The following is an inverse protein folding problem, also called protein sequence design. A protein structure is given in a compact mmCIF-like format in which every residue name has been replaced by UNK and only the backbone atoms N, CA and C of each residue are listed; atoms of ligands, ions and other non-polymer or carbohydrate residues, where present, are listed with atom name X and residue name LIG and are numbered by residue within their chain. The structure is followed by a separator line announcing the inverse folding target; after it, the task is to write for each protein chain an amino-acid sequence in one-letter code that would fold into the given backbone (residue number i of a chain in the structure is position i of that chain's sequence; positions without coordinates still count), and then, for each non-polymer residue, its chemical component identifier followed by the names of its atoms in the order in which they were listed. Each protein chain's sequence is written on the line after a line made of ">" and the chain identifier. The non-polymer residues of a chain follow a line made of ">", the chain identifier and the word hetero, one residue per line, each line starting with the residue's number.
data_IF_547643414190
#
_entry.id   IF_547643414190
#
_cell.length_a   1.000
_cell.length_b   1.000
_cell.length_c   1.000
_cell.angle_alpha   90.00
_cell.angle_beta   90.00
_cell.angle_gamma   90.00
#
_symmetry.space_group_name_H-M   'P 1'
#
loop_
_entity.id
_entity.type
_entity.pdbx_description
1 polymer ?
#
# COMPACT_ATOMS: atom_id res chain seq x y z
N UNK A 1 22.93 -8.33 11.47
CA UNK A 1 22.79 -7.63 10.57
C UNK A 1 22.14 -6.27 10.45
N UNK A 2 22.56 -5.54 9.81
CA UNK A 2 21.58 -3.93 9.80
C UNK A 2 20.12 -3.74 9.89
N UNK A 3 19.72 -4.92 9.22
CA UNK A 3 18.19 -5.51 8.89
C UNK A 3 17.35 -5.39 10.08
N UNK A 4 18.18 -6.34 10.76
CA UNK A 4 17.53 -6.75 12.25
C UNK A 4 17.72 -5.54 13.19
N UNK A 5 18.17 -4.22 13.15
CA UNK A 5 18.90 -3.59 14.18
C UNK A 5 17.86 -2.21 14.60
N UNK A 6 17.59 -1.77 12.94
CA UNK A 6 16.44 -0.62 13.04
C UNK A 6 15.46 -0.82 13.89
N UNK A 7 14.25 -1.96 13.13
CA UNK A 7 13.09 -2.54 14.15
C UNK A 7 13.79 -2.26 14.95
N UNK A 8 14.61 -3.21 15.80
CA UNK A 8 14.60 -3.56 17.82
C UNK A 8 14.97 -2.06 18.07
N UNK A 9 15.50 -1.22 17.76
CA UNK A 9 15.65 0.52 18.21
C UNK A 9 14.24 0.84 18.54
N UNK A 10 13.45 1.02 16.99
CA UNK A 10 12.30 1.47 16.93
C UNK A 10 11.72 0.78 17.49
N UNK A 11 11.50 -0.31 17.99
CA UNK A 11 10.06 -0.94 18.68
C UNK A 11 10.63 -0.77 19.59
N UNK A 12 12.14 -0.75 20.80
CA UNK A 12 12.01 -0.28 22.14
C UNK A 12 11.60 1.23 22.31
N UNK A 13 12.18 2.06 21.93
CA UNK A 13 11.70 3.84 22.08
C UNK A 13 10.14 3.59 21.88
N UNK A 14 9.37 3.12 20.90
CA UNK A 14 7.99 2.96 20.81
C UNK A 14 7.54 2.13 22.05
N UNK A 15 7.93 1.00 22.33
CA UNK A 15 7.43 0.16 23.39
C UNK A 15 7.66 1.48 25.34
N UNK A 16 8.69 1.81 24.99
CA UNK A 16 8.43 2.86 26.03
C UNK A 16 7.53 4.04 26.20
N UNK A 17 7.10 4.76 24.99
CA UNK A 17 6.21 5.57 24.87
C UNK A 17 4.99 5.42 24.72
N UNK A 18 4.68 4.04 24.34
CA UNK A 18 3.28 3.37 24.30
C UNK A 18 3.01 2.83 25.50
N UNK A 19 1.75 3.49 26.27
CA UNK A 19 1.46 2.75 27.85
C UNK A 19 0.48 0.96 27.28
N UNK A 20 -0.19 1.48 26.34
CA UNK A 20 -1.24 0.25 26.26
C UNK A 20 -1.42 -0.12 25.02
N UNK A 21 -2.13 -0.90 24.73
CA UNK A 21 -1.76 -2.10 23.05
C UNK A 21 -2.45 -1.39 22.22
N UNK A 22 -4.05 -0.97 22.69
CA UNK A 22 -4.14 0.10 21.58
C UNK A 22 -3.62 1.68 20.88
N UNK A 23 -2.67 2.14 21.93
CA UNK A 23 -2.10 3.32 21.63
C UNK A 23 -0.99 2.43 20.83
N UNK A 24 -0.27 1.63 20.79
CA UNK A 24 0.53 1.09 20.03
C UNK A 24 0.13 0.52 19.29
N UNK A 25 -1.11 -0.11 18.60
CA UNK A 25 -1.49 -1.05 17.63
C UNK A 25 -2.08 0.65 16.24
N UNK A 26 -2.84 1.53 17.22
CA UNK A 26 -3.03 2.29 16.29
C UNK A 26 -2.00 3.52 16.04
N UNK A 27 -0.81 3.51 16.42
CA UNK A 27 0.47 4.19 15.86
C UNK A 27 0.93 3.55 14.87
N UNK A 28 0.98 2.00 15.23
CA UNK A 28 1.56 0.99 14.15
C UNK A 28 0.64 1.51 12.87
N UNK A 29 -0.53 1.10 12.84
CA UNK A 29 -1.41 1.35 11.89
C UNK A 29 -1.11 2.52 11.44
N UNK A 30 -1.18 4.06 11.81
CA UNK A 30 -1.13 5.18 11.40
C UNK A 30 -0.20 4.67 10.91
N UNK A 31 0.93 4.48 11.38
CA UNK A 31 2.14 4.78 10.57
C UNK A 31 2.39 3.95 9.07
N UNK A 32 1.85 2.66 8.99
CA UNK A 32 1.64 2.01 7.81
C UNK A 32 1.09 3.02 6.91
N UNK A 33 -0.04 3.27 7.30
CA UNK A 33 -0.56 4.28 6.14
C UNK A 33 0.08 5.36 5.63
N UNK A 34 0.52 6.04 6.83
CA UNK A 34 1.23 7.51 6.26
C UNK A 34 2.83 6.75 5.50
N UNK A 35 3.33 5.61 6.04
CA UNK A 35 4.84 5.53 5.09
C UNK A 35 4.12 4.89 3.86
N UNK A 36 3.16 4.15 3.03
CA UNK A 36 2.35 3.91 1.89
C UNK A 36 2.32 5.35 1.49
N UNK A 37 1.64 6.12 2.07
CA UNK A 37 1.64 7.21 1.33
C UNK A 37 2.62 8.00 0.19
N UNK A 38 3.83 7.66 1.16
CA UNK A 38 5.27 8.17 0.13
C UNK A 38 6.14 7.38 -0.13
N UNK A 39 5.97 6.12 0.33
CA UNK A 39 6.61 4.53 -0.28
C UNK A 39 5.98 4.02 -1.31
N UNK A 40 6.07 2.95 -2.03
CA UNK A 40 4.74 1.76 -2.38
C UNK A 40 4.67 0.93 -0.97
N UNK A 41 2.89 0.08 -1.27
CA UNK A 41 2.65 0.05 -0.35
C UNK A 41 3.19 -1.31 0.03
N UNK A 42 4.17 -2.44 -0.59
CA UNK A 42 4.68 -3.48 -0.29
C UNK A 42 6.16 -3.11 0.10
N UNK A 43 6.80 -1.72 -0.18
CA UNK A 43 7.97 -1.14 0.59
C UNK A 43 7.76 -0.68 1.44
N UNK A 44 6.57 -0.33 2.10
CA UNK A 44 5.92 0.24 3.64
C UNK A 44 5.81 -1.24 4.36
N UNK A 45 5.24 -2.35 3.54
CA UNK A 45 5.05 -3.38 4.48
C UNK A 45 6.50 -4.18 5.07
N UNK A 46 7.05 -3.99 4.23
CA UNK A 46 8.60 -4.60 4.72
C UNK A 46 9.29 -3.64 5.49
N UNK A 47 9.08 -2.70 6.05
CA UNK A 47 9.49 -2.20 7.23
C UNK A 47 8.32 -2.42 8.45
N UNK A 48 6.79 -2.26 8.24
CA UNK A 48 6.20 -2.29 9.35
C UNK A 48 5.98 -3.79 9.96
N UNK A 49 5.92 -4.74 9.23
CA UNK A 49 5.43 -6.03 9.35
C UNK A 49 6.82 -6.72 9.84
N UNK A 50 7.96 -6.75 9.74
CA UNK A 50 9.34 -6.55 10.31
C UNK A 50 9.32 -6.15 11.90
N UNK A 51 8.70 -5.17 11.63
CA UNK A 51 9.11 -4.32 13.21
C UNK A 51 7.88 -4.97 13.88
N UNK A 52 6.65 -5.05 13.42
CA UNK A 52 5.93 -5.52 14.70
C UNK A 52 6.22 -7.04 14.73
N UNK A 53 7.19 -7.70 13.99
CA UNK A 53 7.20 -9.14 14.65
C UNK A 53 8.82 -8.87 15.73
N UNK A 54 9.53 -8.08 15.31
CA UNK A 54 10.45 -7.36 16.20
C UNK A 54 9.49 -6.87 18.16
N UNK A 55 8.32 -6.27 17.63
CA UNK A 55 7.66 -5.90 18.93
C UNK A 55 7.04 -7.03 19.80
N UNK A 56 6.42 -8.19 19.15
CA UNK A 56 6.10 -9.22 19.64
C UNK A 56 7.18 -10.01 20.65
N UNK A 57 8.51 -9.46 19.91
CA UNK A 57 10.09 -10.49 21.20
C UNK A 57 9.69 -9.28 22.27
N UNK A 58 9.53 -8.21 22.59
CA UNK A 58 9.66 -7.17 23.35
C UNK A 58 8.48 -6.85 24.43
N UNK A 59 7.32 -7.05 23.88
CA UNK A 59 5.57 -6.87 24.57
C UNK A 59 4.97 -8.36 23.99
N UNK A 60 4.10 -7.99 25.02
CA UNK A 60 2.84 -9.34 24.58
C UNK A 60 1.91 -8.52 23.54
N UNK A 61 1.72 -8.48 22.26
CA UNK A 61 0.87 -8.10 21.31
C UNK A 61 -0.22 -9.04 20.57
N UNK A 62 -1.52 -8.83 20.13
CA UNK A 62 -1.87 -9.52 19.08
C UNK A 62 -1.20 -9.37 18.00
N UNK A 63 -0.05 -9.60 17.46
CA UNK A 63 0.54 -9.63 16.71
C UNK A 63 -0.54 -9.96 14.96
N UNK A 64 -0.91 -10.86 14.85
CA UNK A 64 -1.43 -11.61 13.73
C UNK A 64 -2.65 -10.51 13.63
N UNK A 65 -3.14 -9.99 14.75
CA UNK A 65 -4.30 -8.69 14.05
C UNK A 65 -4.01 -7.45 13.77
N UNK A 66 -2.69 -7.29 14.56
CA UNK A 66 -2.07 -6.22 14.14
C UNK A 66 -1.44 -6.05 12.45
N UNK A 67 -0.86 -7.18 12.02
CA UNK A 67 -0.13 -7.04 10.75
C UNK A 67 -1.74 -7.00 9.80
N UNK A 68 -2.93 -7.69 10.05
CA UNK A 68 -3.77 -7.37 9.10
C UNK A 68 -3.93 -5.98 9.25
N UNK A 69 -4.18 -5.29 10.04
CA UNK A 69 -4.96 -3.69 10.23
C UNK A 69 -3.62 -3.12 9.62
N UNK A 70 -2.32 -3.56 9.74
CA UNK A 70 -1.31 -3.16 9.00
C UNK A 70 -1.55 -3.28 7.32
N UNK A 71 -1.45 -4.22 7.14
CA UNK A 71 -2.11 -4.37 5.44
C UNK A 71 -3.21 -3.90 4.88
N UNK A 72 -4.08 -3.39 5.46
CA UNK A 72 -5.33 -2.60 4.88
C UNK A 72 -4.90 -1.76 5.22
N UNK A 73 -4.15 -0.92 6.14
CA UNK A 73 -3.06 0.68 6.63
C UNK A 73 -2.49 0.82 5.10
N UNK A 74 -1.60 0.48 4.67
CA UNK A 74 -1.29 0.32 3.61
C UNK A 74 -1.53 0.74 2.03
N UNK A 75 -2.42 -0.10 1.58
CA UNK A 75 -3.48 -0.03 1.02
C UNK A 75 -4.34 1.01 0.66
N UNK A 76 -5.00 1.83 2.46
CA UNK A 76 -5.68 2.43 3.00
C UNK A 76 -4.69 3.94 2.29
N UNK A 77 -3.36 4.27 2.59
CA UNK A 77 -2.37 4.76 2.97
C UNK A 77 -1.80 5.19 1.44
N UNK A 78 -1.61 3.99 0.24
CA UNK A 78 -0.91 4.11 -0.60
C UNK A 78 -2.20 4.85 -1.77
N UNK A 79 -3.42 4.61 -1.65
CA UNK A 79 -3.95 5.26 -2.59
C UNK A 79 -3.99 6.88 -2.80
N UNK A 80 -3.12 7.67 -1.73
CA UNK A 80 -3.07 9.23 -1.59
C UNK A 80 -2.43 9.57 -2.84
N UNK A 81 -1.31 9.14 -3.10
CA UNK A 81 0.35 9.72 -3.84
C UNK A 81 -0.32 8.77 -5.27
N UNK A 82 0.30 9.24 -6.29
CA UNK A 82 0.80 8.76 -7.77
C UNK A 82 1.67 7.84 -7.06
N UNK A 83 2.77 7.47 -6.41
CA UNK A 83 3.64 6.71 -6.53
C UNK A 83 3.46 5.96 -5.00
N UNK A 84 2.12 6.43 -4.25
CA UNK A 84 1.88 5.59 -2.94
C UNK A 84 1.28 3.50 -3.80
N UNK A 85 1.44 3.29 -4.71
CA UNK A 85 0.81 2.03 -5.58
C UNK A 85 1.55 1.87 -7.02
N UNK A 86 1.56 0.91 -7.39
CA UNK A 86 1.50 1.16 -9.20
C UNK A 86 0.24 0.79 -10.02
N UNK A 87 -0.74 0.88 -9.69
CA UNK A 87 -1.91 1.44 -10.46
C UNK A 87 -2.07 2.49 -10.58
N UNK A 88 -1.64 3.25 -9.04
CA UNK A 88 -1.84 4.72 -9.47
C UNK A 88 -0.41 5.65 -10.19
N UNK A 89 0.53 4.80 -10.14
CA UNK A 89 1.69 5.41 -11.42
C UNK A 89 1.15 5.46 -12.26
N UNK A 90 0.26 4.17 -12.92
CA UNK A 90 -0.43 4.15 -14.27
C UNK A 90 -1.71 5.01 -14.53
N UNK A 91 -2.40 5.33 -13.31
CA UNK A 91 -2.91 6.06 -13.62
C UNK A 91 -2.83 7.21 -13.76
N UNK A 92 -2.24 8.00 -13.14
CA UNK A 92 -1.84 9.21 -13.04
C UNK A 92 -0.83 9.50 -14.12
N UNK A 93 0.18 9.14 -14.67
CA UNK A 93 0.97 8.82 -16.27
C UNK A 93 0.27 8.87 -17.25
N UNK A 94 -0.99 8.91 -17.12
CA UNK A 94 -2.42 8.49 -18.20
C UNK A 94 -3.18 9.56 -18.36
N UNK A 95 -3.32 10.23 -16.59
CA UNK A 95 -4.04 11.59 -17.04
C UNK A 95 -4.05 12.48 -17.16
N UNK A 96 -2.47 12.80 -17.38
CA UNK A 96 -2.14 14.03 -17.71
C UNK A 96 -1.94 15.51 -16.42
N UNK A 97 -2.60 14.84 -15.23
CA UNK A 97 -2.44 16.01 -13.72
C UNK A 97 -0.99 15.67 -13.02
N UNK A 98 -0.43 16.87 -12.93
CA UNK A 98 0.34 16.78 -11.83
C UNK A 98 0.03 16.23 -10.71
N UNK A 99 1.91 15.86 -9.95
CA UNK A 99 1.33 15.15 -8.68
C UNK A 99 0.64 15.51 -7.66
N UNK A 100 0.46 16.98 -7.39
CA UNK A 100 -0.40 18.05 -6.82
C UNK A 100 -1.62 17.31 -6.67
N UNK A 101 -2.30 17.52 -7.85
CA UNK A 101 -3.86 17.80 -8.33
C UNK A 101 -4.10 15.78 -8.29
N UNK A 102 -3.23 15.27 -9.06
CA UNK A 102 -4.19 13.65 -8.73
C UNK A 102 -3.92 13.42 -6.93
N UNK A 103 -3.05 13.92 -6.36
CA UNK A 103 -3.47 13.86 -4.95
C UNK A 103 -4.25 14.46 -4.13
N UNK A 104 -4.44 15.65 -4.72
CA UNK A 104 -6.01 16.02 -4.01
C UNK A 104 -7.25 15.30 -4.24
N UNK A 105 -7.01 15.06 -5.31
CA UNK A 105 -8.40 14.20 -5.83
C UNK A 105 -8.69 12.54 -5.57
N UNK A 106 -7.35 12.21 -5.03
CA UNK A 106 -7.44 11.51 -4.21
C UNK A 106 -7.73 11.26 -2.53
N UNK A 107 -7.80 12.44 -2.34
CA UNK A 107 -7.51 12.94 -0.80
C UNK A 107 -8.46 12.46 -0.08
N UNK A 108 -10.11 12.85 -0.46
CA UNK A 108 -11.36 12.47 0.00
C UNK A 108 -11.33 10.95 0.56
N UNK A 109 -11.01 10.08 -0.51
CA UNK A 109 -11.29 8.51 -0.23
C UNK A 109 -10.00 8.50 1.18
N UNK A 110 -8.88 8.76 0.58
CA UNK A 110 -7.77 8.32 1.30
C UNK A 110 -8.24 8.71 2.72
N UNK A 111 -8.42 9.78 3.47
CA UNK A 111 -8.78 10.55 4.15
C UNK A 111 -9.97 9.58 4.94
N UNK A 112 -10.86 9.58 4.68
CA UNK A 112 -11.85 8.56 4.65
C UNK A 112 -12.05 7.20 5.43
N UNK A 113 -10.92 6.28 4.83
CA UNK A 113 -11.19 5.11 4.63
C UNK A 113 -9.68 5.40 5.88
N UNK A 114 -8.49 5.81 6.06
CA UNK A 114 -7.85 5.84 6.94
C UNK A 114 -8.61 6.07 8.44
N UNK A 115 -8.74 7.20 7.93
CA UNK A 115 -9.71 7.68 9.62
C UNK A 115 -10.96 6.25 9.91
N UNK A 116 -11.91 5.74 8.48
CA UNK A 116 -12.48 4.89 9.47
C UNK A 116 -11.83 3.06 10.03
N UNK A 117 -10.51 2.95 9.34
CA UNK A 117 -9.54 1.68 9.66
C UNK A 117 -9.09 2.15 11.02
N UNK A 118 -8.92 3.40 11.22
CA UNK A 118 -8.01 4.12 12.62
C UNK A 118 -9.78 3.80 14.04
N UNK A 119 -10.82 4.13 13.36
CA UNK A 119 -12.22 3.90 14.24
C UNK A 119 -12.38 2.69 14.16
N UNK A 120 -12.07 1.45 13.35
CA UNK A 120 -12.85 0.13 13.51
C UNK A 120 -11.04 -0.24 14.48
N UNK A 121 -10.09 0.03 13.93
CA UNK A 121 -8.93 -0.21 15.47
C UNK A 121 -9.00 0.04 16.87
N UNK A 122 -9.66 1.54 16.87
CA UNK A 122 -10.28 1.58 18.51
C UNK A 122 -10.63 0.68 18.83
N UNK A 123 -11.79 -0.06 18.67
CA UNK A 123 -12.64 -1.06 19.08
C UNK A 123 -11.83 -2.42 19.00
N UNK A 124 -11.07 -2.75 17.92
CA UNK A 124 -10.48 -3.89 17.32
C UNK A 124 -9.56 -4.16 18.47
N UNK A 125 -8.25 -3.42 19.02
CA UNK A 125 -7.66 -3.62 19.93
C UNK A 125 -8.09 -2.98 21.71
N UNK A 126 -7.73 -3.53 22.62
CA UNK A 126 -8.25 -3.62 23.95
C UNK A 126 -6.94 -2.46 24.45
N UNK A 127 -7.52 -1.51 25.42
CA UNK A 127 -6.76 -0.68 26.36
C UNK A 127 -6.33 -1.56 27.53
N UNK A 128 -5.74 -2.83 27.29
CA UNK A 128 -4.74 -3.46 28.39
C UNK A 128 -3.07 -2.45 28.38
N UNK A 129 -2.67 -3.08 29.66
CA UNK A 129 -0.91 -2.14 29.43
C UNK A 129 -0.40 -3.25 29.13
N UNK A 130 0.93 -2.36 28.24
CA UNK A 130 1.57 -3.49 27.89
C UNK A 130 2.93 -4.21 28.76
N UNK A 131 3.03 -5.27 28.56
CA UNK A 131 4.26 -6.42 29.78
C UNK A 131 5.21 -6.52 28.35
N UNK A 132 6.41 -5.98 29.23
CA UNK A 132 7.51 -5.75 28.85
C UNK A 132 8.52 -7.18 28.85
N UNK A 133 9.13 -7.28 27.62
CA UNK A 133 10.07 -8.82 28.25
C UNK A 133 11.55 -7.79 28.14
N UNK A 134 12.20 -8.27 29.37
CA UNK A 134 13.84 -6.72 29.75
C UNK A 134 14.65 -8.11 28.37
N UNK A 135 15.09 -7.70 28.09
CA UNK A 135 16.87 -8.17 27.40
C UNK A 135 16.51 -7.93 25.83
N UNK A 136 17.31 -7.17 24.79
CA UNK A 136 18.32 -7.18 23.93
C UNK A 136 18.79 -5.97 23.55
N UNK A 137 20.08 -5.98 23.57
CA UNK A 137 20.89 -4.57 23.05
C UNK A 137 20.78 -4.53 21.57
N UNK A 138 20.47 -3.63 21.18
CA UNK A 138 20.21 -3.06 19.57
C UNK A 138 21.38 -2.69 19.12
N UNK A 139 21.24 -2.61 17.48
CA UNK A 139 22.43 -1.95 16.62
C UNK A 139 22.64 -0.27 16.74
N UNK A 140 23.82 0.04 16.23
CA UNK A 140 23.74 1.31 16.22
C UNK A 140 22.97 1.95 14.61
N UNK A 141 22.26 3.18 15.42
CA UNK A 141 21.87 4.18 14.17
C UNK A 141 22.87 4.83 13.32
N UNK A 142 22.74 4.71 12.20
CA UNK A 142 23.21 5.65 10.66
C UNK A 142 22.71 6.46 10.21
N UNK A 143 22.79 7.68 11.01
CA UNK A 143 22.09 8.70 10.26
C UNK A 143 22.29 9.53 9.24
N UNK A 144 23.69 9.46 8.04
CA UNK A 144 24.15 9.87 7.57
C UNK A 144 23.66 9.20 6.10
N UNK A 145 23.55 7.84 6.24
CA UNK A 145 22.57 6.52 5.19
C UNK A 145 21.07 7.50 5.46
N UNK A 146 20.35 7.44 6.60
CA UNK A 146 19.16 8.01 6.41
C UNK A 146 18.90 9.47 5.43
N UNK A 147 19.54 10.11 6.28
CA UNK A 147 19.94 11.80 5.39
C UNK A 147 19.67 11.95 4.12
N UNK A 148 21.06 11.07 3.37
CA UNK A 148 21.05 10.61 2.01
C UNK A 148 19.96 10.02 1.65
N UNK A 149 19.40 8.68 1.98
CA UNK A 149 18.43 8.28 1.68
C UNK A 149 17.12 9.45 1.45
N UNK A 150 17.09 10.00 2.30
CA UNK A 150 16.16 11.18 2.24
C UNK A 150 15.92 12.49 1.23
N UNK A 151 17.11 12.68 1.33
CA UNK A 151 17.79 13.55 -0.08
C UNK A 151 17.37 13.06 -1.34
N UNK A 152 17.85 11.85 -1.97
CA UNK A 152 17.46 11.46 -3.03
C UNK A 152 16.11 11.17 -2.99
N UNK A 153 15.47 10.69 -2.40
CA UNK A 153 13.99 10.71 -2.83
C UNK A 153 12.87 11.76 -2.62
N UNK A 154 13.64 13.10 -2.15
CA UNK A 154 13.32 14.27 -2.39
C UNK A 154 13.36 14.72 -3.62
N UNK A 155 14.99 14.57 -4.23
CA UNK A 155 14.93 14.90 -5.33
C UNK A 155 14.37 14.01 -6.30
N UNK A 156 14.02 12.70 -5.97
CA UNK A 156 13.32 12.00 -7.49
C UNK A 156 12.13 12.18 -6.95
N UNK A 157 11.28 12.54 -6.04
CA UNK A 157 10.00 13.39 -6.05
C UNK A 157 10.10 14.80 -6.87
N UNK A 158 11.30 15.57 -7.19
CA UNK A 158 11.35 16.75 -8.19
C UNK A 158 11.09 16.58 -9.13
N UNK A 159 11.69 15.35 -9.50
CA UNK A 159 12.10 14.78 -10.57
C UNK A 159 10.72 14.13 -11.32
N UNK A 160 9.70 13.52 -10.50
CA UNK A 160 8.68 13.13 -10.82
C UNK A 160 7.93 14.21 -11.72
N UNK A 161 7.63 15.47 -10.42
CA UNK A 161 6.65 16.66 -10.81
C UNK A 161 7.16 17.40 -12.24
N UNK A 162 8.58 16.76 -12.52
CA UNK A 162 9.42 17.84 -13.43
C UNK A 162 9.00 16.74 -15.07
N UNK A 163 8.55 15.65 -14.98
CA UNK A 163 8.20 14.52 -15.85
C UNK A 163 9.51 13.86 -16.55
N UNK A 164 10.65 14.11 -15.44
CA UNK A 164 12.00 14.11 -15.64
C UNK A 164 12.05 12.23 -14.80
N UNK A 165 10.74 11.22 -14.55
CA UNK A 165 10.80 10.31 -13.95
C UNK A 165 12.54 9.16 -14.33
N UNK A 166 13.12 9.18 -15.63
CA UNK A 166 14.07 8.15 -15.81
C UNK A 166 14.98 8.82 -15.46
N UNK A 167 15.54 10.47 -15.45
CA UNK A 167 16.30 11.03 -15.15
C UNK A 167 16.84 10.94 -13.54
N UNK A 168 15.60 10.96 -12.71
CA UNK A 168 15.44 10.59 -11.49
C UNK A 168 15.97 9.67 -10.88
N UNK A 169 15.25 8.79 -11.36
CA UNK A 169 15.84 7.31 -11.38
C UNK A 169 16.94 7.00 -11.66
N UNK A 170 17.87 7.11 -12.64
CA UNK A 170 19.11 7.13 -12.77
C UNK A 170 19.97 7.84 -11.92
N UNK A 171 19.35 8.88 -11.27
CA UNK A 171 20.20 9.93 -10.48
C UNK A 171 20.39 8.95 -9.18
N UNK A 172 18.78 9.07 -8.78
CA UNK A 172 19.33 7.96 -7.43
C UNK A 172 19.86 7.10 -7.78
N UNK A 173 20.00 5.77 -8.66
CA UNK A 173 21.02 4.60 -8.58
C UNK A 173 21.84 4.76 -8.63
N UNK A 174 22.86 6.28 -9.84
CA UNK A 174 24.03 6.54 -9.62
C UNK A 174 24.42 6.66 -8.03
N UNK A 175 23.36 7.67 -6.84
CA UNK A 175 23.68 8.23 -6.06
C UNK A 175 24.11 6.85 -4.73
N UNK A 176 23.34 5.94 -4.98
CA UNK A 176 23.43 4.46 -4.16
C UNK A 176 24.61 3.69 -4.69
N UNK A 177 25.16 3.81 -5.78
CA UNK A 177 25.94 2.85 -6.55
C UNK A 177 27.60 3.48 -5.39
N UNK A 178 27.17 4.98 -5.48
CA UNK A 178 28.52 5.79 -4.65
C UNK A 178 28.42 5.79 -3.20
N UNK A 179 27.28 5.85 -2.78
CA UNK A 179 26.88 5.81 -1.28
C UNK A 179 26.86 4.43 -0.58
N UNK A 180 25.69 3.40 -1.28
CA UNK A 180 25.73 2.33 -0.13
C UNK A 180 25.07 1.56 -1.75
N UNK A 181 26.60 0.55 -2.27
CA UNK A 181 26.15 -0.21 -3.15
C UNK A 181 25.25 -1.27 -3.27
N UNK A 182 25.44 -1.56 -1.91
CA UNK A 182 24.74 -3.28 -1.32
C UNK A 182 23.17 -2.61 -1.35
N UNK A 183 22.60 -1.52 -1.29
CA UNK A 183 21.13 -1.07 -1.61
C UNK A 183 21.00 -1.32 -2.30
N UNK A 184 21.70 -1.47 -3.62
CA UNK A 184 20.72 -1.90 -5.11
C UNK A 184 21.29 -3.51 -5.11
N UNK A 185 22.52 -3.78 -4.63
CA UNK A 185 22.07 -5.67 -4.47
C UNK A 185 20.79 -6.00 -3.80
N UNK A 186 20.57 -5.44 -2.73
CA UNK A 186 19.54 -5.75 -1.93
C UNK A 186 18.21 -5.63 -2.57
N UNK A 187 17.46 -4.99 -3.67
CA UNK A 187 17.07 -4.73 -4.04
C UNK A 187 16.12 -5.84 -4.49
N UNK A 188 14.74 -6.09 -4.13
CA UNK A 188 13.90 -7.26 -5.10
C UNK A 188 13.74 -7.14 -6.43
N UNK A 189 14.72 -7.21 -6.77
CA UNK A 189 14.50 -7.90 -8.56
C UNK A 189 13.24 -8.72 -8.61
N UNK A 190 13.26 -9.90 -8.21
CA UNK A 190 12.16 -10.75 -8.21
C UNK A 190 10.42 -10.12 -8.21
N UNK A 191 10.46 -9.15 -7.09
CA UNK A 191 9.13 -8.06 -7.27
C UNK A 191 9.31 -7.75 -8.56
N UNK A 192 10.37 -6.74 -8.95
CA UNK A 192 9.96 -6.28 -10.35
C UNK A 192 9.60 -6.85 -11.58
N UNK A 193 10.69 -8.30 -11.41
CA UNK A 193 10.22 -9.19 -12.65
C UNK A 193 8.64 -9.72 -12.61
N UNK A 194 7.81 -10.30 -11.70
CA UNK A 194 6.72 -10.17 -10.80
C UNK A 194 5.83 -9.04 -11.61
N UNK A 195 6.07 -7.75 -11.77
CA UNK A 195 5.54 -6.69 -11.86
C UNK A 195 5.96 -6.74 -13.80
N UNK A 196 6.52 -6.83 -14.06
CA UNK A 196 7.18 -7.01 -15.57
C UNK A 196 6.23 -8.26 -16.35
N UNK A 197 5.82 -9.55 -15.69
CA UNK A 197 5.04 -10.46 -15.70
C UNK A 197 3.75 -9.94 -16.21
N UNK A 198 3.14 -9.60 -14.82
CA UNK A 198 2.01 -8.85 -15.06
C UNK A 198 1.46 -8.19 -16.13
N UNK A 199 2.20 -7.30 -16.29
CA UNK A 199 2.20 -6.60 -17.82
C UNK A 199 1.90 -7.53 -18.91
N UNK A 200 2.73 -8.49 -19.04
CA UNK A 200 3.03 -9.26 -20.22
C UNK A 200 1.51 -10.52 -19.89
N UNK A 201 1.27 -10.45 -19.00
CA UNK A 201 -0.08 -11.47 -18.77
C UNK A 201 -1.29 -11.16 -19.00
N UNK A 202 -1.20 -9.21 -18.54
CA UNK A 202 -2.40 -8.76 -19.01
C UNK A 202 -2.61 -8.28 -20.50
N UNK A 203 -1.48 -8.04 -20.62
CA UNK A 203 -1.43 -7.66 -22.59
C UNK A 203 -2.46 -9.50 -23.13
N UNK A 204 -2.00 -10.61 -22.98
CA UNK A 204 -2.19 -11.50 -23.44
C UNK A 204 -3.35 -12.22 -23.34
N UNK A 205 -4.27 -11.43 -22.10
CA UNK A 205 -5.25 -11.87 -21.59
C UNK A 205 -6.13 -10.64 -22.55
N UNK A 206 -5.34 -9.77 -22.98
CA UNK A 206 -6.95 -8.94 -24.12
C UNK A 206 -6.50 -9.69 -25.13
N UNK A 207 -5.09 -10.29 -25.93
CA UNK A 207 -5.67 -10.67 -26.83
C UNK A 207 -6.69 -11.91 -26.89
N UNK A 208 -7.13 -13.09 -25.85
CA UNK A 208 -8.11 -13.14 -26.09
C UNK A 208 -9.30 -13.06 -26.77
N UNK A 209 -9.78 -14.15 -27.86
CA UNK A 209 -11.36 -13.28 -28.28
C UNK A 209 -12.24 -13.50 -27.40
N UNK A 210 -12.37 -14.56 -26.63
CA UNK A 210 -13.40 -14.68 -25.50
C UNK A 210 -13.76 -13.71 -24.61
N UNK A 211 -13.00 -12.89 -24.09
CA UNK A 211 -12.47 -11.98 -22.77
C UNK A 211 -12.65 -10.43 -23.89
N UNK A 212 -12.37 -10.43 -25.22
CA UNK A 212 -12.45 -9.51 -26.47
C UNK A 212 -14.17 -8.92 -26.61
N UNK A 213 -15.01 -10.22 -26.29
CA UNK A 213 -16.54 -9.65 -26.25
C UNK A 213 -17.01 -9.31 -24.39
N UNK A 214 -16.60 -9.81 -23.79
CA UNK A 214 -16.55 -9.55 -22.78
C UNK A 214 -16.16 -8.03 -22.45
N UNK A 215 -14.94 -7.25 -22.59
CA UNK A 215 -14.38 -6.58 -22.34
C UNK A 215 -14.46 -5.41 -23.08
N UNK A 216 -15.07 -5.61 -24.44
CA UNK A 216 -15.13 -4.57 -25.47
C UNK A 216 -16.55 -3.72 -25.02
N UNK A 217 -17.62 -4.40 -23.74
CA UNK A 217 -18.80 -3.75 -23.51
C UNK A 217 -18.61 -2.59 -22.24
N UNK A 218 -17.22 -2.65 -21.67
CA UNK A 218 -16.80 -2.34 -20.64
C UNK A 218 -16.99 -0.84 -20.98
N UNK A 219 -16.89 -0.03 -21.62
CA UNK A 219 -16.54 1.00 -22.40
C UNK A 219 -18.44 1.76 -22.60
N UNK A 220 -19.27 0.74 -22.47
CA UNK A 220 -20.88 1.00 -22.11
C UNK A 220 -21.15 0.86 -21.03
N UNK A 221 -20.98 0.92 -20.46
CA UNK A 221 -21.22 0.59 -18.63
C UNK A 221 -21.16 1.93 -17.90
N UNK A 222 -22.62 1.99 -17.30
CA UNK A 222 -22.63 2.88 -16.49
C UNK A 222 -21.84 3.27 -15.25
N UNK A 223 -21.81 4.73 -14.78
CA UNK A 223 -20.59 4.52 -13.77
C UNK A 223 -20.67 3.62 -12.71
N UNK A 224 -21.76 2.85 -11.77
CA UNK A 224 -21.95 2.03 -11.09
C UNK A 224 -21.95 1.04 -11.67
N UNK A 225 -21.93 0.72 -12.64
CA UNK A 225 -21.05 -0.74 -13.67
C UNK A 225 -19.90 -0.88 -13.50
N UNK A 226 -19.24 0.42 -13.91
CA UNK A 226 -17.94 0.76 -13.71
C UNK A 226 -17.47 0.65 -12.98
N UNK A 227 -17.77 0.61 -11.57
CA UNK A 227 -17.28 1.08 -10.01
C UNK A 227 -17.55 -0.05 -9.49
N UNK A 228 -18.87 -1.21 -9.67
CA UNK A 228 -18.65 -2.14 -9.66
C UNK A 228 -17.64 -3.69 -9.94
N UNK A 229 -17.77 -3.19 -11.68
CA UNK A 229 -16.73 -4.08 -12.31
C UNK A 229 -15.26 -3.78 -11.96
N UNK A 230 -14.90 -2.92 -11.70
CA UNK A 230 -13.30 -2.32 -11.57
C UNK A 230 -12.83 -2.84 -9.99
N UNK A 231 -13.76 -2.51 -9.12
CA UNK A 231 -13.72 -3.60 -7.59
C UNK A 231 -13.57 -4.91 -8.07
N UNK A 232 -14.66 -5.81 -8.76
CA UNK A 232 -15.06 -6.51 -8.72
C UNK A 232 -13.41 -7.66 -9.75
N UNK A 233 -13.11 -7.30 -10.72
CA UNK A 233 -12.10 -7.80 -11.06
C UNK A 233 -10.80 -7.62 -10.58
N UNK A 234 -10.77 -6.53 -9.56
CA UNK A 234 -9.76 -6.78 -8.38
C UNK A 234 -9.39 -7.84 -7.60
N UNK A 235 -10.31 -8.61 -7.47
CA UNK A 235 -10.94 -9.08 -6.38
C UNK A 235 -10.04 -10.83 -7.09
N UNK A 236 -10.58 -10.62 -7.85
CA UNK A 236 -10.29 -11.78 -9.03
C UNK A 236 -8.67 -11.63 -9.19
N UNK A 237 -8.33 -10.72 -10.01
CA UNK A 237 -7.09 -10.66 -11.25
C UNK A 237 -6.02 -9.51 -10.39
N UNK A 238 -6.15 -9.28 -9.00
CA UNK A 238 -5.43 -8.04 -8.41
C UNK A 238 -5.64 -6.80 -9.10
N UNK A 239 -5.50 -5.60 -8.24
CA UNK A 239 -5.87 -4.37 -8.69
C UNK A 239 -4.66 -3.44 -9.67
N UNK A 240 -3.68 -4.25 -9.79
CA UNK A 240 -2.89 -3.14 -10.94
C UNK A 240 -2.96 -4.27 -12.01
N UNK A 241 -3.05 -5.63 -12.39
CA UNK A 241 -3.45 -6.03 -13.42
C UNK A 241 -5.07 -5.51 -13.96
N UNK A 242 -6.09 -5.70 -13.10
CA UNK A 242 -7.05 -4.99 -13.29
C UNK A 242 -6.98 -3.49 -13.94
N UNK A 243 -6.32 -2.62 -13.33
CA UNK A 243 -6.00 -1.69 -14.11
C UNK A 243 -5.46 -1.57 -15.28
N UNK A 244 -4.34 -1.86 -15.67
CA UNK A 244 -4.25 -1.95 -16.64
C UNK A 244 -4.88 -2.85 -17.78
N UNK A 245 -5.86 -3.65 -17.27
CA UNK A 245 -6.62 -4.05 -18.39
C UNK A 245 -7.93 -3.07 -18.50
N UNK A 246 -8.76 -2.22 -17.43
CA UNK A 246 -9.61 -1.33 -17.84
C UNK A 246 -9.15 0.13 -18.65
N UNK A 247 -7.86 0.54 -18.50
CA UNK A 247 -7.08 1.13 -19.09
C UNK A 247 -6.40 1.25 -20.40
N UNK A 248 -7.18 -0.08 -21.20
CA UNK A 248 -7.43 -0.67 -22.56
C UNK A 248 -8.58 -0.23 -23.25
N UNK A 249 -9.72 0.14 -22.43
CA UNK A 249 -11.25 0.03 -22.84
C UNK A 249 -11.82 1.71 -22.21
N UNK A 250 -11.17 2.03 -21.20
CA UNK A 250 -11.48 3.11 -20.51
C UNK A 250 -10.72 4.47 -20.56
N UNK A 251 -11.07 5.76 -20.64
CA UNK A 251 -10.09 6.79 -20.00
C UNK A 251 -10.01 6.46 -19.07
N UNK A 252 -8.15 6.98 -18.10
CA UNK A 252 -8.20 7.60 -16.64
C UNK A 252 -9.08 8.39 -16.41
N UNK A 253 -9.97 7.76 -15.10
CA UNK A 253 -10.80 8.60 -14.58
C UNK A 253 -11.02 8.83 -12.90
N UNK A 254 -11.15 9.59 -12.12
CA UNK A 254 -11.26 9.58 -10.85
C UNK A 254 -12.44 8.56 -10.11
N UNK A 255 -13.52 8.01 -10.77
CA UNK A 255 -14.27 6.95 -10.83
C UNK A 255 -13.28 5.49 -10.69
N UNK A 256 -12.79 5.27 -12.08
CA UNK A 256 -11.43 4.44 -12.15
C UNK A 256 -10.83 4.22 -11.20
N UNK A 257 -9.83 5.14 -10.88
CA UNK A 257 -9.14 5.66 -9.87
C UNK A 257 -9.21 4.98 -8.18
N UNK A 258 -10.21 5.54 -8.09
CA UNK A 258 -11.18 4.98 -6.36
C UNK A 258 -11.41 3.58 -6.78
N UNK A 259 -12.59 3.16 -8.03
CA UNK A 259 -13.10 1.59 -7.31
C UNK A 259 -11.79 0.77 -7.70
N UNK A 260 -10.17 1.14 -8.21
CA UNK A 260 -9.30 -0.47 -8.19
C UNK A 260 -8.56 -0.53 -7.37
N UNK A 261 -8.21 0.88 -6.49
CA UNK A 261 -8.17 1.00 -4.88
C UNK A 261 -8.72 0.62 -4.03
N UNK A 262 -9.93 1.03 -3.91
CA UNK A 262 -10.64 0.04 -2.82
C UNK A 262 -11.01 -0.94 -2.89
N UNK A 263 -10.91 -1.81 -5.12
CA UNK A 263 -10.56 -3.43 -4.81
C UNK A 263 -9.23 -3.56 -4.33
N UNK A 264 -8.40 -3.08 -4.02
CA UNK A 264 -7.23 -3.71 -3.12
C UNK A 264 -7.58 -3.92 -1.86
N UNK A 265 -8.87 -3.80 -1.28
CA UNK A 265 -9.45 -4.60 0.03
C UNK A 265 -10.07 -5.89 -0.19
N UNK A 266 -10.64 -6.64 0.83
CA UNK A 266 -11.82 -7.74 0.82
C UNK A 266 -10.53 -9.11 0.17
N UNK A 267 -10.73 -9.74 -0.88
CA UNK A 267 -10.22 -11.03 -0.61
C UNK A 267 -8.72 -10.96 -1.13
N UNK A 268 -7.79 -11.88 -0.49
CA UNK A 268 -6.76 -11.62 -0.82
C UNK A 268 -5.71 -11.68 -2.08
N UNK A 269 -6.19 -11.77 -2.98
CA UNK A 269 -6.04 -11.44 -4.17
C UNK A 269 -6.29 -10.50 -5.00
N UNK A 270 -7.15 -9.58 -4.40
CA UNK A 270 -7.18 -8.26 -4.21
C UNK A 270 -6.49 -6.95 -4.52
N UNK A 271 -5.22 -7.43 -3.75
CA UNK A 271 -4.21 -6.32 -3.56
C UNK A 271 -2.83 -8.01 -3.32
N UNK A 272 -1.74 -7.38 -4.01
CA UNK A 272 -0.58 -8.69 -3.81
C UNK A 272 0.32 -7.83 -2.27
N UNK A 273 -0.11 -6.48 -1.89
CA UNK A 273 0.53 -6.13 -0.83
C UNK A 273 -0.23 -7.17 0.78
N UNK A 274 -1.46 -7.24 0.17
CA UNK A 274 -2.46 -8.45 1.39
C UNK A 274 -1.37 -9.81 1.22
N UNK A 275 -1.23 -10.40 0.53
CA UNK A 275 -0.51 -11.53 0.49
C UNK A 275 0.99 -11.69 0.78
N UNK A 276 1.83 -10.51 0.61
CA UNK A 276 3.23 -10.33 1.44
C UNK A 276 3.16 -10.35 2.30
N UNK A 277 2.22 -9.46 3.25
CA UNK A 277 1.85 -9.23 5.11
C UNK A 277 1.71 -10.59 4.87
N UNK A 278 0.73 -11.07 4.90
CA UNK A 278 0.03 -12.49 5.14
C UNK A 278 1.14 -13.28 5.40
N UNK A 279 1.74 -13.56 4.14
CA UNK A 279 3.27 -14.51 3.98
C UNK A 279 3.88 -14.16 4.82
N UNK A 280 4.47 -13.02 5.47
CA UNK A 280 5.54 -12.35 6.18
C UNK A 280 5.13 -12.54 7.86
N UNK A 281 3.38 -12.87 7.90
CA UNK A 281 3.03 -13.35 9.50
C UNK A 281 3.70 -14.48 9.79
N UNK A 282 3.70 -15.82 9.10
CA UNK A 282 4.01 -17.12 9.12
C UNK A 282 3.12 -17.43 10.20
N UNK A 283 1.64 -16.82 10.01
CA UNK A 283 0.20 -18.14 11.05
C UNK A 283 -0.59 -18.56 9.82
N UNK A 284 -0.63 -19.76 9.83
CA UNK A 284 -1.31 -20.14 8.96
C UNK A 284 -3.20 -20.12 9.13
N UNK A 285 -3.55 -19.00 10.51
CA UNK A 285 -4.81 -18.81 10.25
C UNK A 285 -4.82 -17.50 9.89
N UNK A 286 -3.80 -16.82 9.84
CA UNK A 286 -4.30 -15.40 9.72
C UNK A 286 -4.94 -15.45 8.00
N UNK A 287 -4.77 -16.15 7.47
CA UNK A 287 -6.15 -16.31 6.12
C UNK A 287 -7.74 -15.90 6.33
N UNK A 288 -7.66 -16.86 6.91
CA UNK A 288 -9.21 -16.52 7.64
C UNK A 288 -9.87 -15.38 8.08
N UNK A 289 -8.81 -15.37 9.16
CA UNK A 289 -8.78 -14.08 10.17
C UNK A 289 -8.59 -12.81 9.35
N UNK A 290 -7.93 -12.32 8.30
CA UNK A 290 -8.00 -11.32 7.36
C UNK A 290 -9.33 -11.23 6.34
N UNK A 291 -10.18 -11.94 6.16
CA UNK A 291 -11.19 -11.62 5.56
C UNK A 291 -12.39 -11.11 6.60
N UNK A 292 -12.26 -11.33 7.94
CA UNK A 292 -13.14 -11.34 8.70
C UNK A 292 -13.22 -9.57 8.91
N UNK A 293 -11.81 -8.91 8.54
CA UNK A 293 -11.88 -7.60 8.45
C UNK A 293 -11.78 -6.66 7.07
N UNK A 294 -11.01 -7.41 6.26
CA UNK A 294 -11.05 -6.79 4.87
C UNK A 294 -11.85 -6.80 3.76
N UNK A 295 -12.91 -7.99 3.84
CA UNK A 295 -14.45 -7.86 3.32
C UNK A 295 -15.50 -7.52 3.66
N UNK A 296 -15.37 -6.53 5.35
CA UNK A 296 -16.13 -5.54 5.62
C UNK A 296 -16.03 -4.19 5.22
N UNK A 297 -14.47 -4.57 5.21
CA UNK A 297 -13.84 -3.04 4.64
C UNK A 297 -13.88 -2.66 3.58
N UNK A 298 -13.76 -3.82 2.69
CA UNK A 298 -14.04 -3.54 1.17
C UNK A 298 -15.39 -2.70 1.11
N UNK A 299 -16.83 -3.67 1.77
CA UNK A 299 -18.18 -2.87 1.62
C UNK A 299 -17.99 -1.56 1.91
N UNK A 300 -17.25 -1.29 2.78
CA UNK A 300 -17.57 -0.21 3.57
C UNK A 300 -16.82 1.19 2.85
N UNK A 301 -15.54 0.47 2.15
CA UNK A 301 -14.47 1.74 1.11
C UNK A 301 -15.74 1.21 -0.05
N UNK A 302 -16.18 0.90 -0.78
CA UNK A 302 -17.10 0.73 -1.98
C UNK A 302 -18.20 1.74 -1.42
N UNK A 303 -18.73 1.76 -0.85
CA UNK A 303 -20.32 2.49 -0.58
C UNK A 303 -19.80 4.16 -0.06
N UNK A 304 -18.59 4.06 0.85
CA UNK A 304 -18.10 5.34 1.13
C UNK A 304 -17.71 6.12 -0.15
N UNK A 305 -16.81 5.52 -0.93
CA UNK A 305 -16.23 5.83 -2.42
C UNK A 305 -17.15 6.41 -3.01
N UNK A 306 -18.02 5.44 -3.78
CA UNK A 306 -19.57 5.71 -3.91
C UNK A 306 -20.30 7.27 -3.94
N UNK A 307 -20.61 7.40 -2.78
CA UNK A 307 -21.25 8.48 -1.79
C UNK A 307 -20.24 9.62 -2.24
N UNK A 308 -19.15 9.37 -1.89
CA UNK A 308 -18.03 10.68 -1.75
C UNK A 308 -18.40 11.08 -3.44
N UNK A 309 -17.91 10.20 -4.11
CA UNK A 309 -18.27 10.31 -5.97
C UNK A 309 -19.54 11.15 -6.59
N UNK A 310 -20.80 10.97 -5.52
CA UNK A 310 -21.30 11.47 -5.95
C UNK A 310 -21.60 13.02 -5.42
N UNK A 311 -20.98 13.17 -4.04
CA UNK A 311 -21.52 14.37 -3.17
C UNK A 311 -20.25 14.92 -4.07
N UNK A 312 -18.87 14.70 -4.35
CA UNK A 312 -17.71 15.71 -4.98
C UNK A 312 -18.29 15.61 -6.05
N UNK A 313 -18.49 16.37 -6.80
CA UNK A 313 -18.32 16.19 -8.63
C UNK A 313 -17.27 16.38 -9.12
N UNK A 314 -16.41 15.98 -9.63
CA UNK A 314 -15.20 15.90 -10.50
C UNK A 314 -14.98 17.40 -11.30
N UNK A 315 -14.74 18.56 -10.49
CA UNK A 315 -14.28 19.77 -11.14
C UNK A 315 -13.33 19.21 -12.19
#
# INVERSE_FOLDING_TARGET
>A
SLHDALPILLGRKMVRRFATERKLALFMVFSAALLSTFLTNDVALFIVVPLTLTLRKLCEIPVTRLIIFEALAVNAGSLLTPIGNPQNILLWGRSGLSFTAFTGQMAPLALAIVASLLAVGWFAFPNKSLQYHSGTTGPQWQPRLVWSCLGLYIVFLIALELNQALAGALLVACGFLFLARRVLVSVDWTLLLVFMAMFIDVHLLTQLPALQGVLGNVSHLSEPGLWLTAIGLSQVISNVPSTILLLNYVPPSLLLAWAVNVGGFGLLPGSLANLIALRMANDRRIWWRFHLYSIPMLLWAALVGYVLLVILPAN
#
